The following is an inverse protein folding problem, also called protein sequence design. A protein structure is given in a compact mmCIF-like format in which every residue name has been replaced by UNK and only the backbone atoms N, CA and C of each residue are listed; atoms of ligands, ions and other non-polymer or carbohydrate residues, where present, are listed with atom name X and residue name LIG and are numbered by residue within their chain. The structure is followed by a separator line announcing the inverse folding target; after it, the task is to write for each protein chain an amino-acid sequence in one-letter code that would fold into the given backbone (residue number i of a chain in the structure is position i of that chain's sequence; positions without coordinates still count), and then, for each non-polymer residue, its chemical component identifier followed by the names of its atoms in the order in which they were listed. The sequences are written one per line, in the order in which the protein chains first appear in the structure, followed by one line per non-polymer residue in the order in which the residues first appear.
data_IF_500932759231
#
_entry.id   IF_500932759231
#
_cell.length_a   1.000
_cell.length_b   1.000
_cell.length_c   1.000
_cell.angle_alpha   90.00
_cell.angle_beta   90.00
_cell.angle_gamma   90.00
#
_symmetry.space_group_name_H-M   'P 1'
#
loop_
_entity.id
_entity.type
_entity.pdbx_description
1 polymer ?
#
# COMPACT_ATOMS: atom_id res chain seq x y z
N UNK A 1 0.34 -9.94 -46.53
CA UNK A 1 -0.90 -8.74 -45.68
C UNK A 1 -0.68 -8.67 -44.55
N UNK A 2 0.81 -7.51 -43.59
CA UNK A 2 0.97 -7.11 -42.60
C UNK A 2 -0.42 -6.51 -41.78
N UNK A 3 -0.85 -6.93 -40.61
CA UNK A 3 -1.35 -5.72 -40.36
C UNK A 3 -0.53 -5.33 -39.39
N UNK A 4 0.14 -3.90 -39.83
CA UNK A 4 1.21 -3.26 -38.80
C UNK A 4 0.12 -2.73 -38.04
N UNK A 5 0.66 -3.05 -36.65
CA UNK A 5 0.25 -2.64 -35.38
C UNK A 5 0.27 -0.96 -35.27
N UNK A 6 -1.00 -0.79 -35.58
CA UNK A 6 -1.61 0.90 -35.18
C UNK A 6 -0.93 1.07 -33.81
N UNK A 7 -0.06 0.62 -32.86
CA UNK A 7 0.62 1.06 -31.64
C UNK A 7 0.16 2.36 -31.16
N UNK A 8 -0.55 2.91 -30.69
CA UNK A 8 -1.25 4.09 -30.40
C UNK A 8 -0.30 5.28 -29.71
N UNK A 9 0.60 6.06 -30.90
CA UNK A 9 1.53 6.58 -30.47
C UNK A 9 0.75 8.16 -29.95
N UNK A 10 1.44 8.42 -28.87
CA UNK A 10 0.83 9.40 -28.12
C UNK A 10 1.80 10.71 -27.87
N UNK A 11 0.87 11.59 -27.76
CA UNK A 11 2.04 12.74 -27.62
C UNK A 11 3.36 13.58 -26.58
N UNK A 12 3.68 12.11 -25.74
CA UNK A 12 4.74 11.38 -24.98
C UNK A 12 5.70 10.84 -25.77
N UNK A 13 6.76 11.04 -25.90
CA UNK A 13 7.47 9.94 -26.52
C UNK A 13 7.81 8.25 -25.92
N UNK A 14 6.84 8.02 -25.08
CA UNK A 14 7.36 6.86 -24.35
C UNK A 14 6.54 5.93 -24.99
N UNK A 15 7.00 4.74 -24.89
CA UNK A 15 6.00 3.89 -25.02
C UNK A 15 4.94 3.09 -24.32
N UNK A 16 3.72 3.02 -23.87
CA UNK A 16 3.41 2.47 -22.52
C UNK A 16 3.33 0.90 -22.51
N UNK A 17 3.49 0.99 -21.10
CA UNK A 17 3.67 -1.07 -20.75
C UNK A 17 2.17 -1.68 -21.30
N UNK A 18 2.40 -2.84 -21.79
CA UNK A 18 1.28 -3.92 -22.47
C UNK A 18 0.47 -3.80 -21.30
N UNK A 19 -0.73 -4.56 -21.11
CA UNK A 19 -1.52 -4.68 -20.46
C UNK A 19 -0.78 -6.39 -19.40
N UNK A 20 0.00 -7.40 -20.34
CA UNK A 20 0.64 -8.51 -19.95
C UNK A 20 1.71 -7.88 -19.11
N UNK A 21 2.39 -6.86 -19.27
CA UNK A 21 3.76 -6.23 -18.52
C UNK A 21 3.42 -5.82 -17.02
N UNK A 22 2.02 -5.52 -17.28
CA UNK A 22 1.17 -4.77 -15.67
C UNK A 22 0.82 -5.74 -14.82
N UNK A 23 0.48 -6.96 -16.12
CA UNK A 23 0.15 -8.07 -15.05
C UNK A 23 1.54 -8.40 -14.11
N UNK A 24 2.62 -9.00 -14.84
CA UNK A 24 3.82 -9.41 -14.08
C UNK A 24 4.27 -8.68 -13.20
N UNK A 25 3.88 -7.21 -13.50
CA UNK A 25 4.69 -6.52 -12.09
C UNK A 25 3.74 -6.69 -10.66
N UNK A 26 2.10 -6.95 -10.76
CA UNK A 26 1.20 -7.13 -10.25
C UNK A 26 1.25 -8.53 -9.54
N UNK A 27 1.78 -9.27 -10.11
CA UNK A 27 1.97 -10.58 -9.86
C UNK A 27 3.54 -11.16 -9.01
N UNK A 28 4.37 -9.87 -9.36
CA UNK A 28 5.79 -9.63 -8.51
C UNK A 28 5.79 -9.13 -7.42
N UNK A 29 4.84 -8.07 -6.92
CA UNK A 29 4.04 -7.83 -5.56
C UNK A 29 3.78 -8.62 -5.20
N UNK A 30 3.04 -9.74 -5.59
CA UNK A 30 1.97 -10.52 -4.47
C UNK A 30 3.13 -11.88 -4.58
N UNK A 31 3.72 -11.81 -5.33
CA UNK A 31 5.21 -13.41 -5.33
C UNK A 31 6.02 -13.30 -3.54
N UNK A 32 6.25 -11.72 -3.40
CA UNK A 32 7.19 -11.19 -2.50
C UNK A 32 6.37 -11.52 -1.30
N UNK A 33 5.24 -11.51 -0.95
CA UNK A 33 4.62 -11.82 0.86
C UNK A 33 4.79 -13.42 0.83
N UNK A 34 5.04 -13.59 2.08
CA UNK A 34 4.82 -14.87 2.47
C UNK A 34 3.23 -15.05 3.41
N UNK A 35 2.80 -15.87 3.77
CA UNK A 35 1.62 -16.20 4.78
C UNK A 35 1.69 -15.48 6.28
N UNK A 36 3.03 -14.96 6.40
CA UNK A 36 3.38 -14.68 8.09
C UNK A 36 2.84 -13.12 7.75
N UNK A 37 2.81 -12.03 6.66
CA UNK A 37 2.70 -11.42 5.86
C UNK A 37 0.82 -10.78 5.52
N UNK A 38 0.00 -11.61 5.68
CA UNK A 38 -1.00 -11.56 5.72
C UNK A 38 -1.67 -12.44 6.87
N UNK A 39 -3.12 -11.30 7.37
CA UNK A 39 -3.73 -11.75 7.98
C UNK A 39 -5.47 -11.40 7.58
N UNK A 40 -6.20 -12.79 8.10
CA UNK A 40 -7.79 -12.40 7.95
C UNK A 40 -8.59 -11.44 9.01
N UNK A 41 -9.21 -10.59 8.31
CA UNK A 41 -9.83 -10.01 8.95
C UNK A 41 -11.46 -9.64 8.41
N UNK A 42 -12.20 -10.23 9.28
CA UNK A 42 -13.68 -10.62 8.40
C UNK A 42 -13.65 -11.68 7.18
N UNK A 43 -12.80 -12.71 7.44
CA UNK A 43 -12.74 -12.91 6.12
C UNK A 43 -12.15 -12.79 5.32
N UNK A 44 -11.86 -11.48 5.08
CA UNK A 44 -10.89 -11.23 3.93
C UNK A 44 -9.49 -11.03 4.25
N UNK A 45 -8.42 -11.21 3.21
CA UNK A 45 -6.93 -11.35 3.44
C UNK A 45 -6.61 -10.14 3.24
N UNK A 46 -5.89 -9.42 4.35
CA UNK A 46 -5.43 -8.22 4.31
C UNK A 46 -3.64 -8.24 4.60
N UNK A 47 -2.81 -7.60 3.63
CA UNK A 47 -1.45 -7.41 3.89
C UNK A 47 -1.22 -6.76 4.94
N UNK A 48 -0.65 -7.22 6.00
CA UNK A 48 -0.04 -6.60 7.33
C UNK A 48 1.16 -5.36 7.13
N UNK A 49 1.47 -4.67 8.14
CA UNK A 49 2.63 -3.68 7.79
C UNK A 49 4.02 -4.31 7.37
N UNK A 50 4.30 -5.55 7.80
CA UNK A 50 5.71 -6.68 7.32
C UNK A 50 5.61 -6.40 5.86
N UNK A 51 4.43 -7.12 5.03
CA UNK A 51 4.39 -7.03 3.57
C UNK A 51 3.92 -5.65 2.74
N UNK A 52 3.79 -5.01 3.46
CA UNK A 52 3.74 -3.45 2.67
C UNK A 52 5.30 -3.46 2.76
N UNK A 53 5.76 -3.53 3.63
CA UNK A 53 7.26 -2.69 3.85
C UNK A 53 8.26 -3.47 2.76
N UNK A 54 8.15 -4.87 2.68
CA UNK A 54 8.63 -5.48 1.51
C UNK A 54 8.20 -4.88 0.35
N UNK A 55 6.99 -5.22 -0.02
CA UNK A 55 6.67 -4.85 -1.18
C UNK A 55 7.66 -2.65 -1.97
N UNK A 56 7.51 -2.28 -0.96
CA UNK A 56 7.65 -0.88 -0.98
C UNK A 56 9.21 -1.07 -1.13
N UNK A 57 10.28 -2.22 -0.26
CA UNK A 57 11.59 -1.58 -0.70
C UNK A 57 12.02 -2.58 -2.06
N UNK A 58 11.16 -3.73 -2.24
CA UNK A 58 11.30 -4.29 -3.75
C UNK A 58 11.36 -3.15 -4.77
N UNK A 59 10.22 -2.36 -4.65
CA UNK A 59 9.83 -1.37 -5.98
C UNK A 59 10.49 -0.42 -5.72
N UNK A 60 11.55 -0.02 -4.75
CA UNK A 60 12.05 1.33 -4.19
C UNK A 60 11.72 2.16 -3.78
N UNK A 61 10.35 2.36 -2.88
CA UNK A 61 10.25 3.27 -2.79
C UNK A 61 10.25 4.08 -1.49
N UNK A 62 9.95 5.50 -1.71
CA UNK A 62 10.14 6.08 -0.66
C UNK A 62 8.87 6.72 0.20
N UNK A 63 9.18 7.37 1.17
CA UNK A 63 8.04 7.92 2.13
C UNK A 63 8.57 9.38 2.71
N UNK A 64 7.41 10.18 2.58
CA UNK A 64 7.88 11.55 3.42
C UNK A 64 6.53 11.85 3.75
N UNK A 65 6.33 12.29 5.21
CA UNK A 65 5.55 12.40 6.03
C UNK A 65 4.99 14.39 5.86
N UNK A 66 4.06 14.13 4.56
CA UNK A 66 3.63 15.95 4.23
C UNK A 66 3.05 16.57 5.57
N UNK A 67 2.28 15.98 6.47
CA UNK A 67 1.20 16.52 7.35
C UNK A 67 1.13 15.71 8.73
N UNK A 68 0.89 15.68 9.88
CA UNK A 68 0.51 14.88 10.85
C UNK A 68 -0.58 15.76 12.06
N UNK A 69 -1.51 15.23 12.26
CA UNK A 69 -1.72 15.93 13.81
C UNK A 69 -2.17 14.71 14.51
N UNK A 70 -2.18 15.31 15.68
CA UNK A 70 -1.81 14.59 16.93
C UNK A 70 -2.72 14.90 18.16
N UNK A 71 -3.99 14.40 18.35
CA UNK A 71 -4.90 15.36 19.12
C UNK A 71 -5.06 14.36 20.64
N UNK A 72 -4.12 14.95 21.50
CA UNK A 72 -4.49 14.87 23.11
C UNK A 72 -5.37 15.49 24.01
N UNK A 73 -5.88 14.50 25.14
CA UNK A 73 -6.56 15.41 26.30
C UNK A 73 -5.81 15.84 27.02
N UNK A 74 -6.60 16.56 28.34
CA UNK A 74 -6.18 17.45 29.27
C UNK A 74 -4.52 16.81 30.29
N UNK A 75 -4.94 15.15 30.18
CA UNK A 75 -3.94 14.45 30.75
C UNK A 75 -2.82 13.85 29.44
N UNK A 76 -2.64 14.48 28.19
CA UNK A 76 -1.71 14.23 27.51
C UNK A 76 -1.67 12.77 26.95
N UNK A 77 -2.65 12.30 26.68
CA UNK A 77 -3.10 10.61 26.03
C UNK A 77 -3.31 11.06 25.02
N UNK A 78 -3.51 10.44 23.94
CA UNK A 78 -3.17 10.83 22.63
C UNK A 78 -5.09 9.85 22.42
N UNK A 79 -5.53 10.77 21.64
CA UNK A 79 -7.38 11.10 21.12
C UNK A 79 -7.11 10.20 19.75
N UNK A 80 -6.59 10.47 18.90
CA UNK A 80 -6.75 11.04 17.85
C UNK A 80 -5.42 11.07 16.77
N UNK A 81 -4.86 10.20 15.87
CA UNK A 81 -3.71 10.76 15.31
C UNK A 81 -4.07 10.74 13.37
N UNK A 82 -4.15 11.60 12.99
CA UNK A 82 -3.92 11.59 11.42
C UNK A 82 -2.58 12.16 10.65
N UNK A 83 -2.06 11.25 9.43
CA UNK A 83 -0.97 11.56 8.86
C UNK A 83 -1.38 11.60 7.51
N UNK A 84 -0.61 12.49 6.47
CA UNK A 84 -0.48 13.03 5.24
C UNK A 84 0.73 12.47 5.11
N UNK A 85 0.75 11.00 4.32
CA UNK A 85 2.29 10.35 3.81
C UNK A 85 2.45 10.73 2.16
N UNK A 86 3.57 10.80 1.67
CA UNK A 86 3.79 10.58 -0.18
C UNK A 86 4.53 9.62 0.17
N UNK A 87 3.88 8.81 -0.57
CA UNK A 87 5.11 7.75 -1.43
C UNK A 87 5.67 8.05 -2.60
N UNK A 88 7.11 7.96 -3.37
CA UNK A 88 7.50 8.15 -4.48
C UNK A 88 8.25 7.28 -5.15
N UNK A 89 8.53 7.05 -6.12
CA UNK A 89 9.33 6.25 -7.00
C UNK A 89 10.43 6.88 -7.56
N UNK A 90 11.77 6.64 -8.07
CA UNK A 90 13.06 7.02 -8.55
C UNK A 90 12.64 7.96 -10.20
N UNK A 91 10.91 7.65 -10.56
CA UNK A 91 10.76 8.49 -11.60
C UNK A 91 10.21 9.32 -11.37
N UNK A 92 9.81 10.06 -10.25
CA UNK A 92 9.37 11.50 -9.97
C UNK A 92 7.60 11.32 -9.85
N UNK A 93 6.55 10.15 -9.93
CA UNK A 93 5.99 9.59 -9.84
C UNK A 93 5.50 9.52 -7.90
N UNK A 94 4.51 10.05 -8.09
CA UNK A 94 3.90 9.94 -5.91
C UNK A 94 2.77 9.94 -5.78
N UNK A 95 2.49 9.44 -5.01
CA UNK A 95 1.09 9.40 -4.24
C UNK A 95 0.57 9.76 -3.40
N UNK A 96 -0.04 10.28 -2.78
CA UNK A 96 -0.57 10.72 -1.37
C UNK A 96 -1.60 10.28 -1.06
N UNK A 97 -1.42 9.56 0.60
CA UNK A 97 -2.36 8.24 1.40
C UNK A 97 -2.25 9.19 2.68
N UNK A 98 -3.51 9.38 2.79
CA UNK A 98 -4.39 9.64 4.34
C UNK A 98 -4.79 8.76 4.99
N UNK A 99 -4.28 8.14 6.82
CA UNK A 99 -4.54 7.47 7.59
C UNK A 99 -4.83 8.54 8.69
N UNK A 100 -5.49 8.12 9.52
CA UNK A 100 -6.09 8.04 11.16
C UNK A 100 -6.25 7.10 11.73
N UNK A 101 -6.08 7.10 12.99
CA UNK A 101 -6.48 6.18 13.67
C UNK A 101 -6.70 7.04 15.57
N UNK A 102 -8.00 7.05 15.65
CA UNK A 102 -8.93 6.73 17.27
C UNK A 102 -8.65 5.83 18.29
N UNK A 103 -9.00 6.16 18.95
CA UNK A 103 -8.48 5.71 20.98
C UNK A 103 -9.33 4.90 20.85
N UNK A 104 -10.66 5.14 20.06
CA UNK A 104 -12.28 3.82 20.62
C UNK A 104 -11.89 2.92 19.32
N UNK A 105 -11.15 2.75 18.14
CA UNK A 105 -11.44 1.86 17.44
C UNK A 105 -11.02 0.94 18.00
N UNK A 106 -9.89 0.05 18.84
CA UNK A 106 -9.92 -0.82 19.78
C UNK A 106 -8.97 -0.37 20.88
N UNK A 107 -9.19 -1.81 21.44
CA UNK A 107 -8.21 -1.78 23.03
C UNK A 107 -6.79 -1.68 22.43
N UNK A 108 -6.01 -0.51 22.76
CA UNK A 108 -4.88 -0.70 22.38
C UNK A 108 -3.97 -0.89 24.20
N UNK A 109 -2.74 -1.64 23.74
CA UNK A 109 -2.23 -1.98 25.31
C UNK A 109 -1.22 -0.70 25.43
N UNK A 110 -0.54 -0.02 24.30
CA UNK A 110 0.19 1.66 24.41
C UNK A 110 -0.19 2.39 23.89
N UNK A 111 -1.59 2.80 24.21
CA UNK A 111 -2.12 3.77 23.74
C UNK A 111 -1.51 5.26 22.51
N UNK A 112 -1.32 5.61 23.68
CA UNK A 112 0.03 6.82 22.94
C UNK A 112 1.15 6.39 22.23
N UNK A 113 1.63 5.40 21.98
CA UNK A 113 2.44 5.18 20.75
C UNK A 113 1.07 4.36 19.52
N UNK A 114 0.71 3.35 19.82
CA UNK A 114 -0.39 2.81 18.80
C UNK A 114 -1.06 3.10 17.92
N UNK A 115 -2.18 4.10 18.64
CA UNK A 115 -2.44 5.25 17.87
C UNK A 115 -2.00 5.60 17.00
N UNK A 116 -0.65 6.50 16.54
CA UNK A 116 0.08 6.80 15.53
C UNK A 116 0.77 6.59 14.90
N UNK A 117 1.39 5.32 15.53
CA UNK A 117 1.82 4.43 14.38
C UNK A 117 0.92 3.65 13.75
N UNK A 118 -0.38 3.33 14.10
CA UNK A 118 -1.64 2.85 13.05
C UNK A 118 -2.05 3.60 12.21
N UNK A 119 -2.25 4.73 12.62
CA UNK A 119 -2.25 5.94 11.56
C UNK A 119 -1.39 6.44 10.62
N UNK A 120 -0.08 6.16 11.21
CA UNK A 120 1.21 6.32 9.84
C UNK A 120 0.85 4.76 8.72
N UNK A 121 1.26 4.17 9.78
CA UNK A 121 0.63 3.02 8.69
C UNK A 121 -0.23 2.57 7.63
N UNK A 122 -1.56 3.26 8.40
CA UNK A 122 -2.65 3.30 7.39
C UNK A 122 -2.23 4.20 6.43
N UNK A 123 -1.83 5.18 6.23
CA UNK A 123 -1.15 6.37 5.45
C UNK A 123 -0.19 5.75 4.11
N UNK A 124 0.68 5.21 4.70
CA UNK A 124 1.92 5.01 4.21
C UNK A 124 1.13 3.33 3.00
N UNK A 125 0.11 2.65 3.92
CA UNK A 125 -0.13 1.44 2.73
C UNK A 125 -0.90 2.17 1.47
N UNK A 126 -1.73 3.20 1.97
CA UNK A 126 -2.78 3.56 1.47
C UNK A 126 -1.85 4.13 0.26
N UNK A 127 -1.09 5.20 0.40
CA UNK A 127 -0.23 5.94 -0.81
C UNK A 127 0.54 5.10 -1.60
N UNK A 128 1.29 4.25 -0.85
CA UNK A 128 1.98 2.64 -1.71
C UNK A 128 0.68 2.00 -2.61
N UNK A 129 -0.73 1.48 -2.04
CA UNK A 129 -1.22 1.04 -3.09
C UNK A 129 -1.50 1.68 -4.24
N UNK A 130 -1.75 3.07 -3.83
CA UNK A 130 -2.24 3.85 -4.70
C UNK A 130 -1.11 4.02 -5.80
N UNK A 131 -0.03 4.45 -5.48
CA UNK A 131 1.18 4.41 -6.58
C UNK A 131 1.33 3.40 -7.25
N UNK A 132 1.59 1.64 -6.42
CA UNK A 132 1.82 1.26 -7.12
C UNK A 132 0.73 0.12 -7.99
N UNK A 133 -0.83 0.67 -7.72
CA UNK A 133 -2.16 0.21 -8.45
C UNK A 133 -2.03 -1.37 -8.08
N UNK A 134 -2.39 -2.18 -7.04
CA UNK A 134 -2.22 -3.18 -6.43
C UNK A 134 -2.97 -3.66 -5.42
N UNK A 135 -4.15 -2.47 -5.42
CA UNK A 135 -5.03 -2.56 -4.16
C UNK A 135 -5.61 -3.91 -3.86
N UNK A 136 -6.52 -4.20 -5.04
CA UNK A 136 -7.38 -5.77 -4.85
C UNK A 136 -6.93 -6.31 -5.68
N UNK A 137 -5.55 -6.70 -6.49
CA UNK A 137 -5.08 -7.47 -6.83
C UNK A 137 -4.92 -8.74 -6.62
N UNK A 138 -5.67 -9.50 -7.43
CA UNK A 138 -5.63 -10.79 -6.50
C UNK A 138 -5.04 -11.43 -8.22
N UNK A 139 -3.98 -12.29 -8.05
CA UNK A 139 -3.93 -13.09 -9.05
C UNK A 139 -4.57 -14.15 -9.42
N UNK A 140 -5.28 -13.56 -10.38
CA UNK A 140 -6.28 -14.93 -11.75
C UNK A 140 -5.45 -15.92 -11.87
N UNK A 141 -5.34 -16.85 -10.67
CA UNK A 141 -4.86 -18.44 -10.66
C UNK A 141 -4.45 -18.86 -9.66
N UNK A 142 -5.11 -19.64 -9.19
CA UNK A 142 -5.47 -20.92 -8.64
C UNK A 142 -4.11 -21.29 -7.72
N UNK A 143 -4.17 -21.88 -5.92
CA UNK A 143 -3.84 -22.80 -4.95
C UNK A 143 -3.25 -22.11 -3.79
N UNK A 144 -4.09 -21.79 -2.92
CA UNK A 144 -4.05 -21.68 -1.66
C UNK A 144 -4.93 -23.29 -0.93
N UNK A 145 -4.78 -24.32 -1.79
CA UNK A 145 -5.14 -25.52 -1.25
C UNK A 145 -4.57 -25.80 0.13
N UNK A 146 -5.45 -25.71 1.00
CA UNK A 146 -5.15 -26.61 2.12
C UNK A 146 -4.27 -27.82 2.34
N UNK A 147 -3.19 -28.12 2.68
CA UNK A 147 -2.80 -29.44 3.45
C UNK A 147 -2.91 -29.35 4.51
N UNK A 148 -4.30 -29.76 4.80
CA UNK A 148 -4.67 -30.61 6.27
C UNK A 148 -3.36 -31.99 6.58
#
# INVERSE_FOLDING_TARGET
MEEKDAMTRHCLDGRFPTVSLFKDYQNAAMAILEKSDITMISGNPFIKKSGWRKISFYFNLSYEIKDRTIEFDDNRNVQRAEFVVRAYMQGGRFSDGWGSCDRREKRFLKPNHDIPSTAETRAKNKACQDLLGIGEYRPSANKFHQKV
#
